data_IF_921487611178
#
_entry.id   IF_921487611178
#
_cell.length_a   1.000
_cell.length_b   1.000
_cell.length_c   1.000
_cell.angle_alpha   90.00
_cell.angle_beta   90.00
_cell.angle_gamma   90.00
#
_symmetry.space_group_name_H-M   'P 1'
#
loop_
_entity.id
_entity.type
_entity.pdbx_description
1 polymer ?
#
# COMPACT_ATOMS: atom_id res chain seq x y z
N UNK A 1 19.12 -17.20 37.83
CA UNK A 1 18.27 -16.60 37.26
C UNK A 1 18.57 -15.54 35.91
N UNK A 2 19.14 -15.95 34.88
CA UNK A 2 20.11 -15.75 33.98
C UNK A 2 19.81 -16.06 32.37
N UNK A 3 18.55 -15.23 32.40
CA UNK A 3 17.75 -16.08 31.49
C UNK A 3 17.06 -15.31 29.97
N UNK A 4 18.09 -13.63 29.86
CA UNK A 4 17.22 -12.67 29.25
C UNK A 4 17.92 -11.65 28.48
N UNK A 5 19.76 -12.54 28.15
CA UNK A 5 20.51 -11.72 27.62
C UNK A 5 21.43 -12.05 26.48
N UNK A 6 20.84 -13.51 25.87
CA UNK A 6 21.55 -14.32 24.91
C UNK A 6 20.70 -14.27 23.56
N UNK A 7 19.35 -13.33 23.35
CA UNK A 7 18.83 -13.38 22.25
C UNK A 7 18.86 -12.25 21.33
N UNK A 8 20.12 -11.57 21.25
CA UNK A 8 20.47 -10.51 20.39
C UNK A 8 22.05 -11.09 19.52
N UNK A 9 21.91 -12.03 19.53
CA UNK A 9 23.41 -12.45 18.57
C UNK A 9 22.36 -13.63 17.92
N UNK A 10 21.05 -13.75 17.69
CA UNK A 10 21.03 -14.59 16.20
C UNK A 10 21.60 -14.47 14.60
N UNK A 11 22.54 -14.63 14.29
CA UNK A 11 23.00 -14.30 12.71
C UNK A 11 21.70 -14.77 12.13
N UNK A 12 20.97 -15.55 12.38
CA UNK A 12 19.72 -16.03 11.64
C UNK A 12 18.75 -14.66 11.45
N UNK A 13 18.58 -13.79 13.09
CA UNK A 13 17.08 -12.85 12.65
C UNK A 13 18.21 -11.83 12.18
N UNK A 14 19.86 -11.51 12.27
CA UNK A 14 20.41 -10.03 11.19
C UNK A 14 20.03 -10.85 10.30
N UNK A 15 20.39 -11.82 9.49
CA UNK A 15 20.13 -11.92 7.99
C UNK A 15 18.68 -12.65 7.73
N UNK A 16 17.64 -12.73 8.48
CA UNK A 16 16.25 -12.34 7.99
C UNK A 16 16.02 -10.99 8.23
N UNK A 17 16.89 -10.42 9.17
CA UNK A 17 16.07 -8.50 8.91
C UNK A 17 16.64 -8.16 7.79
N UNK A 18 18.21 -8.71 7.12
CA UNK A 18 18.50 -8.37 6.09
C UNK A 18 18.16 -8.88 4.53
N UNK A 19 17.52 -9.77 4.78
CA UNK A 19 16.65 -10.30 3.82
C UNK A 19 15.52 -9.06 3.47
N UNK A 20 14.64 -9.14 4.72
CA UNK A 20 13.11 -8.63 4.61
C UNK A 20 13.51 -7.57 4.83
N UNK A 21 13.96 -6.44 3.34
CA UNK A 21 14.04 -5.38 3.28
C UNK A 21 12.83 -4.36 3.89
N UNK A 22 13.27 -2.95 4.82
CA UNK A 22 12.04 -2.67 5.00
C UNK A 22 10.69 -2.27 4.49
N UNK A 23 9.78 -3.02 4.56
CA UNK A 23 8.93 -3.14 3.62
C UNK A 23 8.01 -1.55 4.42
N UNK A 24 7.49 -1.07 3.48
CA UNK A 24 6.31 0.46 4.36
C UNK A 24 5.69 0.27 3.65
N UNK A 25 4.95 0.31 4.72
CA UNK A 25 3.14 0.76 4.41
C UNK A 25 2.37 2.07 4.41
N UNK A 26 1.77 2.42 3.71
CA UNK A 26 0.75 3.31 3.58
C UNK A 26 -0.65 3.21 3.52
N UNK A 27 -1.38 3.85 4.35
CA UNK A 27 -2.87 3.99 4.58
C UNK A 27 -3.18 5.44 4.40
N UNK A 28 -4.33 5.45 3.29
CA UNK A 28 -5.28 5.90 2.82
C UNK A 28 -6.44 5.72 2.68
N UNK A 29 -7.41 6.56 3.09
CA UNK A 29 -8.74 6.86 2.74
C UNK A 29 -9.37 7.09 1.31
N UNK A 30 -10.25 6.40 0.52
CA UNK A 30 -10.50 7.08 -0.84
C UNK A 30 -11.75 7.13 -0.90
N UNK A 31 -12.77 8.01 -1.59
CA UNK A 31 -13.93 8.03 -1.48
C UNK A 31 -14.22 8.56 -3.29
N UNK A 32 -14.26 7.53 -3.97
CA UNK A 32 -14.39 7.87 -5.74
C UNK A 32 -16.42 7.27 -5.85
N UNK A 33 -17.04 7.88 -6.24
CA UNK A 33 -18.13 7.62 -6.42
C UNK A 33 -18.07 6.74 -8.22
N UNK A 34 -19.21 5.72 -8.75
CA UNK A 34 -19.07 4.89 -9.71
C UNK A 34 -18.91 6.14 -10.94
N UNK A 35 -19.78 6.78 -10.80
CA UNK A 35 -19.94 7.90 -12.05
C UNK A 35 -18.70 8.75 -12.36
N UNK A 36 -18.32 9.09 -11.11
CA UNK A 36 -16.72 9.64 -10.84
C UNK A 36 -15.51 8.59 -11.75
N UNK A 37 -15.72 7.73 -11.32
CA UNK A 37 -14.61 6.96 -11.74
C UNK A 37 -14.72 6.26 -13.02
N UNK A 38 -16.08 6.32 -13.63
CA UNK A 38 -16.18 5.59 -15.11
C UNK A 38 -15.67 6.96 -16.03
N UNK A 39 -16.09 8.34 -15.68
CA UNK A 39 -15.75 9.21 -16.40
C UNK A 39 -14.73 10.23 -16.53
N UNK A 40 -14.07 9.70 -15.46
CA UNK A 40 -12.32 9.92 -14.84
C UNK A 40 -11.37 8.85 -15.68
N UNK A 41 -11.78 7.44 -15.75
CA UNK A 41 -10.84 6.30 -15.88
C UNK A 41 -11.22 5.96 -16.43
N UNK A 42 -12.34 5.74 -17.36
CA UNK A 42 -12.48 4.97 -18.65
C UNK A 42 -11.55 4.97 -19.79
N UNK A 43 -10.09 5.78 -19.75
CA UNK A 43 -9.20 5.55 -20.25
C UNK A 43 -8.14 4.64 -20.29
N UNK A 44 -7.00 4.15 -20.90
CA UNK A 44 -5.88 3.02 -20.64
C UNK A 44 -5.06 3.45 -20.02
N UNK A 45 -4.61 4.67 -19.09
CA UNK A 45 -3.83 5.08 -18.44
C UNK A 45 -3.74 6.37 -17.68
N UNK A 46 -5.34 6.17 -16.77
CA UNK A 46 -5.44 7.18 -15.67
C UNK A 46 -5.07 6.99 -14.30
N UNK A 47 -4.06 7.89 -14.04
CA UNK A 47 -3.31 8.09 -12.67
C UNK A 47 -4.64 8.68 -11.88
N UNK A 48 -4.22 7.61 -10.23
CA UNK A 48 -5.13 8.46 -9.21
C UNK A 48 -4.07 9.13 -8.47
N UNK A 49 -4.23 10.06 -7.75
CA UNK A 49 -3.86 10.73 -6.84
C UNK A 49 -4.09 10.59 -5.48
N UNK A 50 -4.04 10.10 -4.63
CA UNK A 50 -4.34 9.66 -3.09
C UNK A 50 -3.16 10.31 -1.73
N UNK A 51 -3.73 10.87 -1.00
CA UNK A 51 -3.17 11.66 -0.02
C UNK A 51 -3.42 10.67 1.20
N UNK A 52 -2.16 10.02 1.37
CA UNK A 52 -2.07 9.04 2.84
C UNK A 52 -2.11 9.60 4.00
N UNK A 53 -2.92 9.01 4.87
CA UNK A 53 -2.70 9.64 6.64
C UNK A 53 -1.22 10.03 6.74
N UNK A 54 -0.05 10.03 6.35
CA UNK A 54 1.09 10.63 6.66
C UNK A 54 1.17 12.05 6.01
N UNK A 55 0.04 12.23 5.10
CA UNK A 55 0.20 12.88 4.37
C UNK A 55 1.50 13.55 2.83
N UNK A 56 1.52 12.11 2.38
CA UNK A 56 2.33 11.51 0.99
C UNK A 56 1.55 11.52 0.03
N UNK A 57 1.73 11.84 -1.07
CA UNK A 57 1.08 12.52 -2.30
C UNK A 57 1.17 10.65 -3.31
N UNK A 58 0.50 9.94 -2.69
CA UNK A 58 1.27 8.94 -3.78
C UNK A 58 0.23 9.03 -5.42
N UNK A 59 0.84 8.54 -6.68
CA UNK A 59 0.12 8.43 -7.75
C UNK A 59 0.13 6.87 -7.90
N UNK A 60 -1.14 6.53 -8.49
CA UNK A 60 -0.85 5.05 -9.08
C UNK A 60 -1.68 4.73 -9.81
N UNK A 61 -1.88 3.88 -10.90
CA UNK A 61 -2.72 3.64 -11.80
C UNK A 61 -4.25 3.06 -11.44
N UNK A 62 -4.91 4.14 -11.97
CA UNK A 62 -6.03 3.93 -12.28
C UNK A 62 -6.84 2.29 -11.92
N UNK A 63 -5.95 1.47 -13.08
CA UNK A 63 -6.62 0.15 -13.33
C UNK A 63 -6.30 -0.73 -12.35
N UNK A 64 -5.39 -0.69 -10.82
CA UNK A 64 -4.68 -1.26 -9.96
C UNK A 64 -6.44 -0.91 -8.90
N UNK A 65 -7.27 -0.06 -9.28
CA UNK A 65 -8.20 0.07 -8.43
C UNK A 65 -9.28 -0.37 -8.85
N UNK A 66 -9.48 -1.10 -10.63
CA UNK A 66 -10.62 -1.74 -10.86
C UNK A 66 -10.56 -2.84 -10.35
N UNK A 67 -10.14 -3.97 -9.31
CA UNK A 67 -11.03 -5.04 -8.67
C UNK A 67 -11.59 -4.67 -7.18
N UNK A 68 -11.27 -3.59 -6.91
CA UNK A 68 -12.06 -2.74 -5.41
C UNK A 68 -13.03 -2.02 -5.75
N UNK A 69 -13.39 -1.42 -6.85
CA UNK A 69 -14.56 -1.25 -7.80
C UNK A 69 -16.44 -1.56 -7.41
N UNK A 70 -17.08 -1.41 -6.89
CA UNK A 70 -18.21 -1.75 -6.19
C UNK A 70 -19.23 -0.70 -6.88
N UNK A 71 -20.53 -1.15 -7.32
CA UNK A 71 -21.72 -0.70 -7.47
C UNK A 71 -21.71 1.00 -7.03
N UNK A 72 -20.93 1.05 -6.10
CA UNK A 72 -20.66 2.31 -4.89
C UNK A 72 -19.72 3.14 -5.22
N UNK A 73 -19.21 2.74 -6.48
CA UNK A 73 -17.81 3.17 -6.60
C UNK A 73 -16.80 2.58 -5.56
N UNK A 74 -15.57 3.21 -5.85
CA UNK A 74 -14.13 2.99 -4.70
C UNK A 74 -13.98 3.70 -3.77
N UNK A 75 -14.91 3.23 -2.43
CA UNK A 75 -14.85 3.98 -1.34
C UNK A 75 -14.70 2.58 -0.55
N UNK A 76 -13.52 3.44 0.64
CA UNK A 76 -13.18 2.31 1.88
C UNK A 76 -11.38 2.82 2.11
N UNK A 77 -10.98 2.21 2.92
CA UNK A 77 -9.44 2.31 3.47
C UNK A 77 -8.54 1.50 2.53
N UNK A 78 -7.70 2.29 2.57
CA UNK A 78 -6.71 1.15 1.27
C UNK A 78 -4.98 1.19 2.13
N UNK A 79 -4.63 0.33 1.71
CA UNK A 79 -3.12 -0.13 1.55
C UNK A 79 -2.35 -0.26 1.16
N UNK A 80 -1.43 0.33 1.21
CA UNK A 80 -0.01 -0.08 0.39
C UNK A 80 1.14 -0.30 0.73
N UNK A 81 1.52 -1.25 0.05
CA UNK A 81 3.08 -2.22 0.58
C UNK A 81 3.89 -1.21 -0.01
N UNK A 82 4.99 -0.67 -0.12
CA UNK A 82 6.36 -0.41 -0.86
C UNK A 82 7.33 -0.61 -0.61
N UNK A 83 7.96 -1.56 -1.80
CA UNK A 83 9.40 -2.32 -1.10
C UNK A 83 10.34 -1.16 -0.36
N UNK A 84 11.54 -1.41 -0.23
CA UNK A 84 12.46 -0.77 0.12
C UNK A 84 13.10 0.13 -1.19
N UNK A 85 12.95 0.08 -2.14
CA UNK A 85 13.18 0.65 -3.72
C UNK A 85 12.12 1.90 -3.92
N UNK A 86 10.90 2.15 -3.31
CA UNK A 86 10.06 2.19 -3.02
C UNK A 86 8.72 2.06 -4.52
N UNK A 87 9.16 0.91 -4.90
CA UNK A 87 8.44 0.23 -5.85
C UNK A 87 7.08 -0.68 -5.00
N UNK A 88 5.86 -0.21 -5.58
CA UNK A 88 4.72 -0.54 -5.18
C UNK A 88 4.90 -1.99 -5.55
N UNK A 89 4.51 -2.93 -4.44
CA UNK A 89 4.16 -3.94 -4.13
C UNK A 89 2.67 -4.94 -4.07
N UNK A 90 2.32 -3.96 -3.36
CA UNK A 90 0.40 -4.43 -3.37
C UNK A 90 -0.06 -3.57 -2.35
N UNK A 91 -1.88 -4.00 -3.22
CA UNK A 91 -2.68 -3.14 -2.28
C UNK A 91 -3.79 -3.78 -2.01
N UNK A 92 -3.87 -3.25 -1.10
CA UNK A 92 -4.98 -4.12 0.14
C UNK A 92 -6.35 -3.06 0.37
N UNK A 93 -7.87 -3.91 0.55
CA UNK A 93 -8.60 -2.81 1.20
C UNK A 93 -8.77 -3.44 2.87
N UNK A 94 -8.67 -2.15 3.54
CA UNK A 94 -9.09 -2.50 5.16
C UNK A 94 -10.69 -2.05 5.93
#
# INVERSE_FOLDING_TARGET
MIIYLSRLYDPLCFFLLFLYGAMTTYTFSMNISYQSYLNHYSGAASTVLVVTDSGLKLQLPASRFRPFLSQLGVRGRFRIVVNTQNKFEKIEQI
#
